data_IF_520069230833
#
_entry.id   IF_520069230833
#
_cell.length_a   1.000
_cell.length_b   1.000
_cell.length_c   1.000
_cell.angle_alpha   90.00
_cell.angle_beta   90.00
_cell.angle_gamma   90.00
#
_symmetry.space_group_name_H-M   'P 1'
#
loop_
_entity.id
_entity.type
_entity.pdbx_description
1 polymer ?
#
# COMPACT_ATOMS: atom_id res chain seq x y z
N UNK A 1 -5.94 -10.03 11.06
CA UNK A 1 -5.52 -8.31 10.23
C UNK A 1 -3.72 -8.93 10.05
N UNK A 2 -3.40 -9.43 9.04
CA UNK A 2 -1.35 -9.53 9.08
C UNK A 2 -1.08 -9.04 9.50
N UNK A 3 0.37 -9.18 10.10
CA UNK A 3 1.42 -8.18 10.28
C UNK A 3 2.32 -7.36 9.72
N UNK A 4 2.55 -6.04 9.94
CA UNK A 4 3.30 -5.06 9.01
C UNK A 4 4.62 -5.56 9.34
N UNK A 5 5.48 -5.74 8.69
CA UNK A 5 7.01 -6.31 8.69
C UNK A 5 8.06 -4.87 8.02
N UNK A 6 8.79 -4.43 8.64
CA UNK A 6 9.89 -3.80 8.06
C UNK A 6 11.00 -4.42 7.35
N UNK A 7 11.23 -5.85 7.85
CA UNK A 7 12.45 -6.49 6.82
C UNK A 7 12.18 -7.85 7.26
N UNK A 8 12.82 -9.10 7.07
CA UNK A 8 12.72 -9.82 7.69
C UNK A 8 14.19 -10.56 7.44
N UNK A 9 14.51 -11.18 8.39
CA UNK A 9 16.03 -11.33 9.13
C UNK A 9 16.59 -13.07 8.54
N UNK A 10 17.42 -13.50 8.04
CA UNK A 10 17.78 -14.71 8.23
C UNK A 10 17.72 -15.40 9.67
N UNK A 11 17.51 -16.76 9.34
CA UNK A 11 17.47 -17.61 11.01
C UNK A 11 18.63 -17.66 11.40
N UNK A 12 19.46 -17.81 9.93
CA UNK A 12 20.84 -18.46 10.16
C UNK A 12 22.04 -17.57 10.84
N UNK A 13 22.00 -16.04 10.08
CA UNK A 13 23.10 -15.24 10.12
C UNK A 13 22.40 -14.06 10.86
N UNK A 14 21.10 -13.90 10.22
CA UNK A 14 20.28 -12.75 10.96
C UNK A 14 20.21 -11.46 9.79
N UNK A 15 21.11 -12.06 9.02
CA UNK A 15 21.15 -10.91 7.62
C UNK A 15 20.11 -10.59 7.48
N UNK A 16 20.03 -9.11 6.65
CA UNK A 16 18.73 -8.60 5.81
C UNK A 16 18.29 -9.41 4.73
N UNK A 17 16.77 -10.04 4.91
CA UNK A 17 16.71 -10.90 3.41
C UNK A 17 15.65 -10.15 2.64
N UNK A 18 15.89 -9.98 1.05
CA UNK A 18 15.24 -9.07 -0.12
C UNK A 18 14.07 -9.92 -0.69
N UNK A 19 12.95 -9.67 -0.09
CA UNK A 19 11.97 -10.60 -0.64
C UNK A 19 10.46 -9.91 -2.01
N UNK A 20 10.74 -11.13 -2.28
CA UNK A 20 9.88 -10.47 -3.70
C UNK A 20 8.38 -10.75 -3.48
N UNK A 21 7.63 -10.52 -3.61
CA UNK A 21 6.16 -10.53 -3.07
C UNK A 21 5.94 -11.97 -4.12
N UNK A 22 4.80 -12.69 -3.61
CA UNK A 22 4.94 -14.31 -4.10
C UNK A 22 5.65 -15.09 -3.83
N UNK A 23 7.36 -15.35 -3.64
CA UNK A 23 8.37 -16.37 -3.20
C UNK A 23 8.24 -16.74 -2.00
N UNK A 24 8.07 -18.37 -1.97
CA UNK A 24 8.09 -18.90 -0.69
C UNK A 24 9.17 -19.40 -0.08
N UNK A 25 10.35 -19.61 -0.92
CA UNK A 25 12.06 -19.81 -0.75
C UNK A 25 12.88 -18.50 -1.12
N UNK A 26 13.42 -18.42 0.14
CA UNK A 26 14.49 -16.60 -0.41
C UNK A 26 15.94 -17.87 -0.05
N UNK A 27 16.80 -17.43 -1.13
CA UNK A 27 18.35 -17.53 -0.58
C UNK A 27 18.92 -16.52 -0.05
N UNK A 28 19.39 -16.67 1.15
CA UNK A 28 20.39 -15.80 1.29
C UNK A 28 21.40 -15.30 0.89
N UNK A 29 21.72 -14.15 0.68
CA UNK A 29 23.06 -13.35 -0.06
C UNK A 29 24.09 -13.61 0.91
N UNK A 30 24.21 -13.37 2.16
CA UNK A 30 24.93 -13.90 3.08
C UNK A 30 26.20 -15.27 3.37
N UNK A 31 24.50 -15.84 3.70
CA UNK A 31 25.20 -17.11 4.26
C UNK A 31 24.63 -17.94 2.68
N UNK A 32 24.16 -17.90 2.13
CA UNK A 32 23.68 -18.81 1.08
C UNK A 32 22.79 -19.63 1.48
N UNK A 33 21.96 -19.73 2.55
CA UNK A 33 21.20 -20.80 3.27
C UNK A 33 20.04 -20.33 2.60
N UNK A 34 19.08 -21.21 1.80
CA UNK A 34 17.46 -21.16 1.18
C UNK A 34 16.71 -21.20 2.78
N UNK A 35 15.78 -20.84 2.70
CA UNK A 35 15.27 -20.78 3.91
C UNK A 35 13.61 -20.75 3.23
N UNK A 36 12.64 -21.66 3.27
CA UNK A 36 11.50 -21.91 3.48
C UNK A 36 10.59 -20.44 4.63
N UNK A 37 10.03 -19.32 3.81
CA UNK A 37 9.10 -18.74 4.69
C UNK A 37 8.05 -18.88 4.97
N UNK A 38 7.79 -20.11 5.89
CA UNK A 38 6.53 -20.49 6.28
C UNK A 38 6.23 -19.83 7.85
N UNK A 39 5.33 -18.15 6.89
CA UNK A 39 4.91 -17.57 7.66
C UNK A 39 3.71 -17.71 8.06
N UNK A 40 3.45 -18.75 9.64
CA UNK A 40 2.78 -19.38 10.30
C UNK A 40 1.51 -18.54 10.21
N UNK A 41 1.82 -16.88 10.52
CA UNK A 41 0.91 -15.80 10.21
C UNK A 41 0.87 -15.31 8.75
N UNK A 42 0.73 -14.66 8.02
CA UNK A 42 0.41 -13.56 6.82
C UNK A 42 0.76 -12.24 7.49
N UNK A 43 1.93 -11.81 6.57
CA UNK A 43 2.64 -10.64 6.90
C UNK A 43 2.21 -9.68 5.64
N UNK A 44 2.64 -8.42 5.97
CA UNK A 44 2.81 -7.55 4.76
C UNK A 44 3.95 -6.61 4.84
N UNK A 45 4.38 -6.71 3.99
CA UNK A 45 5.79 -5.70 3.46
C UNK A 45 5.48 -4.33 3.54
N UNK A 46 6.48 -3.31 4.78
CA UNK A 46 5.56 -2.39 4.83
C UNK A 46 6.41 -1.41 3.69
N UNK A 47 7.26 -1.49 3.15
CA UNK A 47 7.67 -1.16 1.42
C UNK A 47 6.55 -1.59 0.34
N UNK A 48 5.82 -2.74 0.81
CA UNK A 48 4.34 -2.47 -0.32
C UNK A 48 2.94 -1.97 -0.50
N UNK A 49 3.17 -1.47 1.23
CA UNK A 49 1.80 -0.86 1.59
C UNK A 49 2.21 0.70 1.45
N UNK A 50 1.02 1.38 0.36
CA UNK A 50 1.22 2.87 0.07
C UNK A 50 0.08 2.75 1.24
N UNK A 51 0.28 3.37 2.54
CA UNK A 51 -0.42 3.76 3.82
C UNK A 51 -1.57 5.08 2.81
N UNK A 52 -3.04 4.24 3.12
CA UNK A 52 -4.21 5.18 2.97
C UNK A 52 -4.01 6.28 3.73
N UNK A 53 -3.35 7.74 3.12
CA UNK A 53 -3.33 8.59 4.30
C UNK A 53 -4.51 10.02 3.77
N UNK A 54 -5.43 9.04 3.11
CA UNK A 54 -6.55 9.62 2.37
C UNK A 54 -7.65 8.73 3.29
N UNK A 55 -8.41 9.45 4.54
CA UNK A 55 -10.05 9.29 4.99
C UNK A 55 -11.44 9.56 3.71
N UNK A 56 -12.00 8.72 3.67
CA UNK A 56 -13.44 8.60 3.27
C UNK A 56 -13.75 10.54 3.04
N UNK A 57 -13.68 11.27 4.05
CA UNK A 57 -14.51 12.83 4.12
C UNK A 57 -13.04 13.56 3.56
N UNK A 58 -11.92 13.28 3.98
CA UNK A 58 -10.76 13.83 3.22
C UNK A 58 -10.90 13.75 1.47
N UNK A 59 -11.30 12.58 1.10
CA UNK A 59 -11.22 12.44 -0.08
C UNK A 59 -12.93 13.32 -1.01
N UNK A 60 -13.59 13.03 -0.27
CA UNK A 60 -14.89 14.25 -0.58
C UNK A 60 -14.99 16.00 -0.66
N UNK A 61 -13.77 15.98 0.30
CA UNK A 61 -13.19 17.33 0.74
C UNK A 61 -12.49 18.02 -0.61
N UNK A 62 -11.38 16.91 -1.08
CA UNK A 62 -10.51 17.15 -1.79
C UNK A 62 -11.39 17.44 -3.58
N UNK A 63 -12.09 16.68 -3.24
CA UNK A 63 -12.94 16.61 -4.91
C UNK A 63 -13.85 17.57 -4.71
N UNK A 64 -14.15 18.16 -4.08
CA UNK A 64 -15.70 19.71 -3.39
C UNK A 64 -14.60 20.59 -4.26
N UNK A 65 -13.28 20.68 -3.28
CA UNK A 65 -12.78 21.16 -3.51
C UNK A 65 -12.02 21.82 -5.07
N UNK A 66 -12.19 20.61 -5.82
CA UNK A 66 -11.63 20.58 -7.45
C UNK A 66 -13.12 20.53 -8.10
N UNK A 67 -14.14 20.42 -7.63
CA UNK A 67 -15.36 21.03 -8.19
C UNK A 67 -15.62 22.52 -8.48
N UNK A 68 -14.99 23.29 -7.63
CA UNK A 68 -15.10 24.73 -6.84
C UNK A 68 -13.89 25.70 -7.98
N UNK A 69 -13.41 25.61 -8.81
CA UNK A 69 -12.99 25.82 -10.15
C UNK A 69 -12.02 25.59 -11.03
N UNK A 70 -11.06 25.89 -11.45
CA UNK A 70 -10.20 25.52 -12.47
C UNK A 70 -10.59 26.04 -13.80
N UNK A 71 -9.49 26.02 -14.46
CA UNK A 71 -9.00 26.06 -15.86
C UNK A 71 -10.28 25.16 -17.30
N UNK A 72 -11.35 25.77 -17.63
CA UNK A 72 -11.71 24.54 -19.07
C UNK A 72 -13.28 24.36 -17.65
N UNK A 73 -13.24 24.47 -16.20
CA UNK A 73 -14.56 23.89 -16.48
C UNK A 73 -15.83 24.59 -16.16
N UNK A 74 -17.20 23.80 -16.12
CA UNK A 74 -18.31 24.71 -16.02
C UNK A 74 -18.38 25.45 -14.38
N UNK A 75 -18.91 26.93 -14.90
CA UNK A 75 -19.06 27.67 -13.91
C UNK A 75 -19.84 27.07 -12.85
N UNK A 76 -20.71 26.16 -12.90
CA UNK A 76 -21.86 25.57 -12.33
C UNK A 76 -21.67 24.44 -12.07
N UNK A 77 -20.30 24.10 -11.70
CA UNK A 77 -19.82 22.01 -11.83
C UNK A 77 -20.29 21.72 -10.69
N UNK A 78 -19.76 22.60 -9.13
CA UNK A 78 -20.31 21.93 -8.24
C UNK A 78 -21.45 22.03 -7.62
N UNK A 79 -22.41 22.85 -8.63
CA UNK A 79 -23.95 22.77 -7.99
C UNK A 79 -24.68 21.61 -8.82
N UNK A 80 -23.91 21.32 -10.28
CA UNK A 80 -24.39 20.18 -11.14
C UNK A 80 -23.98 18.84 -10.69
N UNK A 81 -23.22 18.81 -10.12
CA UNK A 81 -22.53 17.25 -9.90
C UNK A 81 -22.56 16.51 -8.64
N UNK A 82 -22.48 15.57 -8.78
CA UNK A 82 -22.30 14.72 -6.93
C UNK A 82 -21.47 13.60 -7.43
N UNK A 83 -20.64 13.08 -6.46
CA UNK A 83 -20.27 11.77 -6.39
C UNK A 83 -20.65 10.82 -6.19
N UNK A 84 -21.01 9.88 -7.16
CA UNK A 84 -21.88 8.41 -6.90
C UNK A 84 -21.33 7.15 -6.36
N UNK A 85 -19.80 7.19 -6.68
CA UNK A 85 -19.17 6.21 -5.61
C UNK A 85 -17.86 6.61 -5.30
N UNK A 86 -16.99 6.38 -4.50
CA UNK A 86 -15.72 5.98 -4.09
C UNK A 86 -15.33 4.60 -3.68
N UNK A 87 -14.20 4.68 -4.50
CA UNK A 87 -14.05 3.48 -4.39
C UNK A 87 -11.89 3.23 -4.26
N UNK A 88 -11.36 2.71 -3.13
CA UNK A 88 -10.27 2.69 -2.72
C UNK A 88 -9.51 1.48 -3.80
N UNK A 89 -8.78 1.74 -4.69
CA UNK A 89 -7.75 0.44 -5.66
C UNK A 89 -6.87 0.76 -4.97
N UNK A 90 -5.80 -0.09 -4.48
CA UNK A 90 -4.91 -0.46 -4.69
C UNK A 90 -3.82 -1.17 -5.67
#
# INVERSE_FOLDING_TARGET
MPDLVDAVSCPKCGGPLDLAAGEVIVTCPYCGTASRLEGDKPFLLRHSMLAARLDRDAALRTIGEWFRGGVMKPDDLQKASRVTALECVY
#
